data_IF_377113378605
#
_entry.id   IF_377113378605
#
_cell.length_a   1.000
_cell.length_b   1.000
_cell.length_c   1.000
_cell.angle_alpha   90.00
_cell.angle_beta   90.00
_cell.angle_gamma   90.00
#
_symmetry.space_group_name_H-M   'P 1'
#
loop_
_entity.id
_entity.type
_entity.pdbx_description
1 polymer ?
#
# COMPACT_ATOMS: atom_id res chain seq x y z
N UNK A 1 17.37 -7.32 9.15
CA UNK A 1 18.64 -6.31 9.12
C UNK A 1 19.90 -6.86 8.67
N UNK A 2 21.19 -6.80 7.94
CA UNK A 2 21.96 -7.47 7.32
C UNK A 2 23.42 -8.02 8.47
N UNK A 3 23.10 -6.95 9.43
CA UNK A 3 24.41 -7.16 10.86
C UNK A 3 23.80 -8.34 11.57
N UNK A 4 22.53 -8.77 11.67
CA UNK A 4 21.37 -9.71 12.16
C UNK A 4 21.69 -11.19 11.38
N UNK A 5 22.37 -11.42 10.15
CA UNK A 5 21.91 -12.05 9.30
C UNK A 5 23.66 -12.67 9.32
N UNK A 6 24.51 -11.70 8.98
CA UNK A 6 26.01 -12.29 9.59
C UNK A 6 26.16 -12.73 10.92
N UNK A 7 25.71 -12.26 11.67
CA UNK A 7 25.66 -13.00 13.16
C UNK A 7 25.68 -14.60 13.04
N UNK A 8 24.44 -15.18 12.40
CA UNK A 8 24.16 -16.63 12.39
C UNK A 8 24.52 -16.61 11.14
N UNK A 9 25.32 -16.13 10.18
CA UNK A 9 25.65 -16.78 9.06
C UNK A 9 26.97 -15.88 8.98
N UNK A 10 28.24 -15.92 9.67
CA UNK A 10 29.46 -15.63 10.03
C UNK A 10 30.37 -15.78 8.63
N UNK A 11 30.34 -17.03 7.72
CA UNK A 11 31.38 -17.17 6.92
C UNK A 11 30.63 -16.37 5.43
N UNK A 12 29.32 -16.23 5.89
CA UNK A 12 28.91 -16.02 4.20
C UNK A 12 28.97 -14.18 3.89
N UNK A 13 29.31 -13.87 2.62
CA UNK A 13 29.82 -12.30 2.47
C UNK A 13 28.08 -11.66 2.47
N UNK A 14 27.48 -10.87 3.45
CA UNK A 14 26.04 -10.08 3.57
C UNK A 14 26.37 -8.73 4.16
N UNK A 15 26.53 -7.90 3.31
CA UNK A 15 26.44 -6.69 2.99
C UNK A 15 25.35 -5.78 3.06
N UNK A 16 24.65 -6.18 1.65
CA UNK A 16 23.18 -5.44 1.43
C UNK A 16 22.00 -6.05 2.76
N UNK A 17 20.69 -5.47 2.51
CA UNK A 17 19.14 -6.56 2.96
C UNK A 17 19.75 -7.38 1.63
N UNK A 18 19.78 -7.09 -0.02
CA UNK A 18 19.60 -8.73 -0.58
C UNK A 18 20.27 -9.86 0.04
N UNK A 19 21.34 -9.35 0.19
CA UNK A 19 22.04 -10.31 0.88
C UNK A 19 21.86 -11.35 1.87
N UNK A 20 21.42 -10.17 2.95
CA UNK A 20 20.91 -10.62 3.44
C UNK A 20 19.46 -12.24 3.59
N UNK A 21 18.59 -11.11 2.88
CA UNK A 21 17.38 -12.11 2.20
C UNK A 21 17.99 -12.82 1.81
N UNK A 22 18.65 -13.13 0.85
CA UNK A 22 19.09 -14.14 0.16
C UNK A 22 19.62 -15.38 0.93
N UNK A 23 20.60 -15.08 1.77
CA UNK A 23 20.80 -16.25 2.80
C UNK A 23 20.11 -16.90 3.66
N UNK A 24 19.22 -16.07 4.08
CA UNK A 24 17.62 -16.37 5.06
C UNK A 24 17.27 -17.30 4.31
N UNK A 25 17.11 -16.91 3.08
CA UNK A 25 16.35 -18.34 1.42
C UNK A 25 17.10 -19.31 1.67
N UNK A 26 18.47 -19.30 1.36
CA UNK A 26 18.87 -20.37 1.13
C UNK A 26 18.98 -20.97 2.25
N UNK A 27 19.16 -20.62 3.44
CA UNK A 27 19.21 -21.70 4.76
C UNK A 27 18.18 -22.28 5.02
N UNK A 28 17.13 -22.12 3.95
CA UNK A 28 15.86 -22.67 4.24
C UNK A 28 15.71 -24.11 3.60
N UNK A 29 15.32 -24.79 4.88
CA UNK A 29 15.34 -26.44 4.26
C UNK A 29 13.99 -26.48 3.35
N UNK A 30 13.66 -25.88 1.80
CA UNK A 30 12.86 -26.06 0.75
C UNK A 30 12.64 -27.39 0.18
N UNK A 31 11.38 -28.29 0.41
CA UNK A 31 11.24 -29.46 -0.27
C UNK A 31 10.68 -29.17 -0.99
N UNK A 32 11.31 -29.17 -2.44
CA UNK A 32 10.47 -28.67 -3.76
C UNK A 32 10.06 -29.44 -4.46
N UNK A 33 9.54 -30.58 -4.08
CA UNK A 33 8.21 -31.58 -4.17
C UNK A 33 7.12 -31.15 -3.51
N UNK A 34 7.07 -30.58 -2.52
CA UNK A 34 6.14 -29.91 -1.51
C UNK A 34 5.53 -28.57 -1.95
N UNK A 35 4.27 -28.48 -1.63
CA UNK A 35 4.19 -26.65 -1.77
C UNK A 35 4.40 -26.03 -0.62
N UNK A 36 5.44 -24.87 -1.12
CA UNK A 36 5.83 -23.91 -0.28
C UNK A 36 5.75 -22.80 -0.33
N UNK A 37 5.18 -21.91 0.94
CA UNK A 37 4.53 -20.59 0.84
C UNK A 37 5.90 -19.81 1.88
N UNK A 38 5.38 -18.39 1.35
CA UNK A 38 6.82 -17.60 1.96
C UNK A 38 6.13 -16.13 2.42
N UNK A 39 6.03 -16.19 3.96
CA UNK A 39 5.55 -15.08 4.53
C UNK A 39 6.98 -13.94 4.51
N UNK A 40 6.75 -12.96 3.72
CA UNK A 40 8.30 -11.51 4.45
C UNK A 40 7.49 -10.23 4.23
N UNK A 41 8.06 -9.65 5.67
CA UNK A 41 7.82 -8.31 5.83
C UNK A 41 8.84 -7.34 5.03
N UNK A 42 8.89 -7.55 3.56
CA UNK A 42 10.06 -6.89 2.99
C UNK A 42 9.90 -5.72 1.42
N UNK A 43 10.86 -4.78 1.29
CA UNK A 43 10.56 -4.13 0.43
C UNK A 43 10.86 -5.25 -0.90
N UNK A 44 9.86 -4.95 -2.19
CA UNK A 44 10.61 -5.90 -3.37
C UNK A 44 10.84 -4.87 -4.63
N UNK A 45 11.98 -4.89 -5.24
CA UNK A 45 12.56 -4.15 -6.32
C UNK A 45 11.14 -4.15 -7.29
N UNK A 46 10.83 -2.79 -7.84
CA UNK A 46 9.76 -2.35 -8.78
C UNK A 46 8.29 -2.71 -7.95
N UNK A 47 8.24 -2.56 -7.03
CA UNK A 47 6.98 -2.16 -6.16
C UNK A 47 6.28 -0.51 -6.09
N UNK A 48 4.91 -0.29 -6.31
CA UNK A 48 4.93 0.98 -6.11
C UNK A 48 4.67 1.33 -4.53
N UNK A 49 4.99 2.51 -4.20
CA UNK A 49 4.93 3.27 -2.82
C UNK A 49 3.96 4.41 -2.78
N UNK A 50 3.70 4.49 -1.56
CA UNK A 50 2.35 5.38 -0.81
C UNK A 50 3.27 6.29 0.06
N UNK A 51 2.84 8.00 0.09
CA UNK A 51 3.19 8.65 1.04
C UNK A 51 3.16 8.34 2.22
N UNK A 52 1.79 7.16 2.94
CA UNK A 52 2.17 6.70 4.17
C UNK A 52 2.79 5.68 4.78
N UNK A 53 3.36 4.99 3.52
CA UNK A 53 5.04 4.24 3.75
C UNK A 53 6.51 4.74 4.44
N UNK A 54 7.16 4.01 5.49
CA UNK A 54 8.50 4.95 5.96
C UNK A 54 9.52 4.86 4.57
N UNK A 55 10.06 5.94 4.38
CA UNK A 55 10.93 5.78 3.34
C UNK A 55 12.60 5.50 4.34
N UNK A 56 12.57 4.00 3.96
CA UNK A 56 14.41 3.88 4.08
C UNK A 56 15.35 4.84 3.46
N UNK A 57 15.95 5.30 4.62
CA UNK A 57 16.98 6.41 3.81
C UNK A 57 17.74 5.77 2.94
N UNK A 58 18.07 6.17 1.30
CA UNK A 58 19.30 5.53 0.85
C UNK A 58 18.66 4.34 -0.30
N UNK A 59 17.02 3.64 -0.23
CA UNK A 59 16.66 2.85 -1.22
C UNK A 59 17.40 1.76 -1.11
N UNK A 60 18.08 1.20 0.39
CA UNK A 60 19.21 0.22 0.57
C UNK A 60 18.24 -0.58 0.62
N UNK A 61 16.86 -1.03 1.52
CA UNK A 61 16.50 -2.50 1.53
C UNK A 61 15.47 -3.36 0.49
N UNK A 62 15.81 -2.76 -0.94
CA UNK A 62 15.07 -3.14 -1.53
C UNK A 62 16.24 -4.76 -1.93
N UNK A 63 14.93 -5.43 -2.21
CA UNK A 63 15.47 -7.03 -2.99
C UNK A 63 14.58 -7.40 -4.00
N UNK A 64 15.29 -8.31 -5.19
CA UNK A 64 15.03 -8.56 -5.70
C UNK A 64 14.00 -9.86 -5.83
N UNK A 65 12.85 -10.03 -6.58
CA UNK A 65 12.37 -10.57 -6.48
C UNK A 65 12.16 -12.31 -6.93
N UNK A 66 13.38 -12.09 -7.42
CA UNK A 66 14.22 -13.77 -7.79
C UNK A 66 13.90 -14.70 -6.96
N UNK A 67 14.77 -14.03 -5.55
CA UNK A 67 15.25 -14.99 -4.86
C UNK A 67 13.92 -15.53 -4.03
N UNK A 68 12.74 -15.38 -4.65
CA UNK A 68 11.32 -16.15 -4.11
C UNK A 68 11.44 -16.91 -5.26
N UNK A 69 11.57 -17.64 -6.21
CA UNK A 69 11.55 -18.62 -7.49
C UNK A 69 11.53 -19.70 -6.73
N UNK A 70 11.70 -20.42 -5.76
CA UNK A 70 11.65 -21.60 -5.11
C UNK A 70 10.18 -21.45 -4.01
N UNK A 71 9.45 -20.82 -4.01
CA UNK A 71 8.14 -20.77 -3.52
C UNK A 71 7.32 -21.03 -4.64
N UNK A 72 5.82 -21.65 -4.39
CA UNK A 72 4.63 -21.56 -5.23
C UNK A 72 3.95 -20.31 -5.02
N UNK A 73 4.08 -19.71 -3.69
CA UNK A 73 3.24 -18.74 -3.15
C UNK A 73 4.62 -17.41 -2.33
N UNK A 74 4.65 -16.26 -2.82
CA UNK A 74 5.11 -15.30 -1.41
C UNK A 74 3.97 -14.01 -1.25
N UNK A 75 3.33 -14.07 0.04
CA UNK A 75 2.88 -13.67 0.90
C UNK A 75 3.40 -12.35 1.37
N UNK A 76 3.49 -10.59 0.31
CA UNK A 76 4.58 -9.66 1.24
C UNK A 76 3.58 -8.96 2.24
N UNK A 77 4.27 -8.65 3.10
CA UNK A 77 3.63 -6.85 4.09
C UNK A 77 4.64 -6.06 3.62
N UNK A 78 5.04 -4.67 4.36
CA UNK A 78 5.00 -3.76 3.85
C UNK A 78 4.84 -2.79 3.34
N UNK A 79 4.72 -3.11 2.18
CA UNK A 79 3.40 -1.91 1.44
C UNK A 79 1.69 -2.05 1.94
N UNK A 80 1.54 -0.56 1.69
CA UNK A 80 0.00 -0.29 1.97
C UNK A 80 -0.53 -0.84 0.53
N UNK A 81 -0.37 -0.58 -0.84
CA UNK A 81 -0.80 -0.78 -1.93
C UNK A 81 -0.86 -2.16 -2.47
N UNK A 82 -1.81 -2.87 -2.03
CA UNK A 82 -2.35 -4.24 -2.96
C UNK A 82 -1.64 -4.21 -4.33
N UNK A 83 -0.94 -4.77 -4.72
CA UNK A 83 -0.24 -5.00 -6.03
C UNK A 83 0.42 -6.59 -5.70
N UNK A 84 1.04 -6.80 -7.35
CA UNK A 84 1.84 -8.03 -7.62
C UNK A 84 3.35 -7.48 -8.15
N UNK A 85 4.31 -8.85 -7.80
CA UNK A 85 5.63 -8.41 -8.30
C UNK A 85 6.07 -9.16 -9.54
N UNK A 86 5.85 -9.11 -10.73
CA UNK A 86 6.52 -9.58 -11.57
C UNK A 86 5.40 -11.19 -12.05
N UNK A 87 5.58 -11.61 -10.63
CA UNK A 87 4.31 -12.88 -11.30
C UNK A 87 2.81 -12.76 -10.15
N UNK A 88 1.92 -12.97 -10.54
CA UNK A 88 0.81 -13.57 -9.84
C UNK A 88 1.17 -13.96 -7.97
N UNK A 89 1.85 -14.81 -8.21
CA UNK A 89 2.34 -15.46 -7.31
C UNK A 89 2.94 -14.56 -5.55
N UNK A 90 3.37 -13.67 -6.08
CA UNK A 90 4.21 -13.09 -5.58
C UNK A 90 3.59 -11.39 -5.52
N UNK A 91 2.82 -11.33 -4.06
CA UNK A 91 2.10 -10.49 -3.90
C UNK A 91 2.37 -9.77 -2.92
N UNK A 92 1.95 -8.02 -2.39
CA UNK A 92 1.37 -7.18 -1.49
C UNK A 92 -0.25 -7.53 -0.96
N UNK A 93 -0.78 -8.20 -0.41
CA UNK A 93 -2.09 -7.83 -0.02
C UNK A 93 -2.41 -6.18 0.20
N UNK A 94 -1.43 -5.57 0.61
CA UNK A 94 -2.05 -3.92 1.20
C UNK A 94 -2.25 -4.23 2.53
N UNK A 95 -2.92 -2.62 3.33
CA UNK A 95 -3.74 -2.95 4.14
C UNK A 95 -4.89 -2.79 4.00
N UNK A 96 -5.33 -3.19 5.53
CA UNK A 96 -6.87 -3.28 5.21
C UNK A 96 -7.86 -1.66 4.72
N UNK A 97 -7.36 -1.24 5.53
CA UNK A 97 -7.47 0.45 5.28
C UNK A 97 -6.99 1.41 5.04
N UNK A 98 -7.09 2.22 4.08
CA UNK A 98 -6.22 3.76 4.11
C UNK A 98 -5.23 4.64 5.18
N UNK A 99 -4.61 4.72 5.26
CA UNK A 99 -3.66 5.42 6.20
C UNK A 99 -3.77 7.13 5.61
N UNK A 100 -3.57 7.10 4.35
CA UNK A 100 -2.91 8.47 3.54
C UNK A 100 -3.92 8.59 2.89
N UNK A 101 -4.26 10.50 2.50
CA UNK A 101 -4.82 10.82 1.13
C UNK A 101 -4.54 10.19 -0.64
N UNK A 102 -2.98 9.59 -0.50
CA UNK A 102 -2.44 9.48 -1.48
C UNK A 102 -2.77 7.70 -1.47
N UNK A 103 -3.38 7.17 -0.38
CA UNK A 103 -4.15 6.08 -1.19
C UNK A 103 -5.38 5.85 -1.56
N UNK A 104 -6.46 7.17 -1.14
CA UNK A 104 -7.78 7.42 -1.78
C UNK A 104 -8.03 6.53 -3.21
N UNK A 105 -7.23 6.17 -4.17
CA UNK A 105 -7.70 5.62 -5.35
C UNK A 105 -7.37 3.89 -4.96
N UNK A 106 -7.19 3.72 -4.03
CA UNK A 106 -6.59 1.82 -3.71
C UNK A 106 -7.91 1.28 -3.65
N UNK A 107 -8.22 0.07 -3.73
CA UNK A 107 -9.25 -0.48 -3.56
C UNK A 107 -8.83 -1.86 -2.17
N UNK A 108 -8.57 -1.39 -1.32
CA UNK A 108 -8.59 -2.48 -0.01
C UNK A 108 -8.79 -3.63 -0.08
N UNK A 109 -8.47 -4.61 0.39
CA UNK A 109 -8.60 -6.51 -0.18
C UNK A 109 -8.30 -7.26 0.50
N UNK A 110 -8.80 -8.36 1.38
CA UNK A 110 -8.36 -9.60 1.59
C UNK A 110 -8.05 -10.47 0.06
N UNK A 111 -6.56 -11.14 0.43
CA UNK A 111 -6.71 -11.82 -0.89
C UNK A 111 -6.48 -13.26 -0.04
N UNK A 112 -7.70 -14.12 -0.84
CA UNK A 112 -7.81 -15.56 -0.57
C UNK A 112 -6.61 -16.23 -1.61
N UNK A 113 -5.80 -17.02 -1.04
CA UNK A 113 -5.18 -18.21 -1.86
C UNK A 113 -5.55 -19.81 -1.70
N UNK A 114 -6.01 -20.46 -2.51
CA UNK A 114 -6.28 -21.78 -2.56
C UNK A 114 -5.17 -22.28 -3.36
N UNK A 115 -4.11 -22.86 -2.40
CA UNK A 115 -2.98 -24.35 -2.95
C UNK A 115 -3.67 -25.33 -2.99
N UNK A 116 -3.55 -25.88 -3.86
CA UNK A 116 -4.37 -27.28 -4.61
C UNK A 116 -3.03 -27.83 -4.71
N UNK A 117 -2.85 -28.52 -5.62
CA UNK A 117 -1.28 -29.23 -6.05
C UNK A 117 -0.38 -28.35 -6.57
N UNK A 118 0.98 -28.97 -6.27
CA UNK A 118 2.27 -28.34 -6.25
C UNK A 118 1.69 -27.46 -7.81
N UNK A 119 2.28 -25.96 -7.56
CA UNK A 119 2.48 -25.38 -8.68
C UNK A 119 1.23 -24.79 -9.25
N UNK A 120 -0.16 -25.05 -8.39
CA UNK A 120 -1.47 -24.78 -8.81
C UNK A 120 -2.06 -23.82 -7.96
N UNK A 121 -1.76 -22.71 -8.13
CA UNK A 121 -2.15 -21.44 -7.15
C UNK A 121 -3.69 -20.59 -7.73
N UNK A 122 -4.72 -20.69 -6.87
CA UNK A 122 -5.32 -19.73 -7.28
C UNK A 122 -6.05 -18.50 -6.27
N UNK A 123 -5.99 -17.59 -6.67
CA UNK A 123 -5.72 -16.24 -6.35
C UNK A 123 -7.51 -15.34 -6.54
N UNK A 124 -8.07 -15.06 -4.85
CA UNK A 124 -9.16 -14.44 -5.12
C UNK A 124 -8.74 -12.94 -3.88
N UNK A 125 -9.54 -11.73 -4.76
CA UNK A 125 -9.19 -9.95 -4.06
C UNK A 125 -10.54 -10.29 -3.80
N UNK A 126 -11.09 -10.14 -2.71
CA UNK A 126 -12.10 -9.87 -2.09
C UNK A 126 -12.10 -8.59 -0.98
N UNK A 127 -12.84 -7.58 -1.98
CA UNK A 127 -12.79 -5.82 -1.58
C UNK A 127 -13.26 -5.66 -0.23
N UNK A 128 -12.58 -4.87 0.80
CA UNK A 128 -13.18 -4.29 1.75
C UNK A 128 -14.23 -3.21 1.53
N UNK A 129 -15.32 -2.95 2.25
CA UNK A 129 -16.51 -2.00 2.40
C UNK A 129 -16.19 -0.90 3.29
N UNK A 130 -15.63 -0.18 3.27
CA UNK A 130 -15.46 0.46 5.10
C UNK A 130 -16.76 1.42 4.74
N UNK A 131 -16.91 1.75 6.11
CA UNK A 131 -17.74 2.67 7.24
C UNK A 131 -17.60 3.69 6.49
N UNK A 132 -16.73 4.60 6.40
CA UNK A 132 -16.28 5.61 5.81
C UNK A 132 -14.97 5.34 4.86
N UNK A 133 -15.22 6.06 4.09
CA UNK A 133 -13.84 5.91 3.03
C UNK A 133 -13.07 7.29 2.74
N UNK A 134 -11.88 7.04 2.43
CA UNK A 134 -11.04 8.32 2.01
C UNK A 134 -11.03 8.67 0.40
N UNK A 135 -11.74 10.33 0.59
CA UNK A 135 -12.25 10.85 -0.52
C UNK A 135 -11.05 12.42 -0.78
N UNK A 136 -10.78 12.24 -2.19
CA UNK A 136 -10.17 13.75 -2.32
C UNK A 136 -11.15 14.39 -3.89
N UNK A 137 -11.69 15.69 -3.05
CA UNK A 137 -12.25 16.39 -3.81
C UNK A 137 -11.44 17.85 -4.33
N UNK A 138 -11.58 18.23 -5.58
CA UNK A 138 -11.18 19.87 -5.70
C UNK A 138 -12.37 20.47 -6.52
N UNK A 139 -11.90 21.70 -6.31
CA UNK A 139 -13.13 22.19 -7.50
C UNK A 139 -13.07 23.51 -5.97
N UNK A 140 -13.79 25.07 -6.70
CA UNK A 140 -14.09 26.43 -6.20
C UNK A 140 -15.32 25.81 -5.01
N UNK A 141 -14.93 26.47 -4.05
CA UNK A 141 -16.16 26.93 -2.76
C UNK A 141 -16.89 26.99 -3.57
N UNK A 142 -17.75 27.45 -4.56
CA UNK A 142 -19.37 27.68 -5.14
C UNK A 142 -19.25 25.95 -5.71
N UNK A 143 -18.55 25.46 -6.49
CA UNK A 143 -18.55 23.92 -6.78
C UNK A 143 -18.65 23.25 -5.81
N UNK A 144 -18.08 23.11 -4.92
CA UNK A 144 -18.18 21.93 -3.80
C UNK A 144 -18.81 21.92 -2.80
N UNK A 145 -19.77 23.47 -2.83
CA UNK A 145 -20.66 23.63 -1.78
C UNK A 145 -21.88 23.39 -3.37
N UNK A 146 -22.25 23.58 -3.98
CA UNK A 146 -23.07 23.23 -4.75
C UNK A 146 -24.26 21.99 -4.74
N UNK A 147 -25.82 21.93 -4.29
CA UNK A 147 -26.04 20.45 -4.35
C UNK A 147 -25.76 19.64 -5.34
N UNK A 148 -26.13 20.06 -6.37
CA UNK A 148 -25.84 19.08 -7.50
C UNK A 148 -24.04 18.18 -7.77
N UNK A 149 -23.26 18.68 -7.38
CA UNK A 149 -21.98 17.93 -6.89
C UNK A 149 -21.95 16.91 -5.85
N UNK A 150 -22.98 17.45 -4.96
CA UNK A 150 -22.37 16.36 -3.37
C UNK A 150 -23.96 15.47 -2.90
N UNK A 151 -25.38 16.08 -3.55
CA UNK A 151 -25.99 15.28 -3.39
C UNK A 151 -25.96 13.64 -3.84
N UNK A 152 -25.05 12.72 -4.78
CA UNK A 152 -25.09 11.68 -4.76
C UNK A 152 -23.59 11.22 -4.41
N UNK A 153 -22.97 12.32 -3.15
CA UNK A 153 -21.71 11.83 -2.63
C UNK A 153 -22.24 11.02 -1.12
N UNK A 154 -21.01 10.42 -0.87
CA UNK A 154 -21.28 9.91 0.59
C UNK A 154 -20.68 10.85 1.50
N UNK A 155 -20.69 11.92 1.95
CA UNK A 155 -20.65 12.92 2.55
C UNK A 155 -19.99 12.94 3.78
N UNK A 156 -20.47 11.71 4.57
CA UNK A 156 -19.53 11.53 5.72
C UNK A 156 -18.38 10.33 5.81
N UNK A 157 -18.01 10.50 4.26
CA UNK A 157 -16.12 10.29 4.33
C UNK A 157 -15.61 10.78 4.45
N UNK A 158 -14.22 10.30 4.97
CA UNK A 158 -13.24 11.53 5.28
C UNK A 158 -12.60 11.88 3.88
N UNK A 159 -12.70 13.35 4.11
CA UNK A 159 -12.44 14.27 3.17
C UNK A 159 -11.05 14.91 3.21
N UNK A 160 -10.22 15.04 1.85
CA UNK A 160 -9.70 15.89 1.78
C UNK A 160 -10.03 16.91 1.04
N UNK A 161 -10.29 18.19 0.95
CA UNK A 161 -10.62 19.26 -0.11
C UNK A 161 -9.64 19.78 -0.69
N UNK A 162 -9.17 20.62 -1.88
CA UNK A 162 -8.48 21.42 -2.57
C UNK A 162 -9.33 22.82 -3.13
N UNK A 163 -9.69 23.83 -2.49
CA UNK A 163 -10.64 24.68 -2.95
C UNK A 163 -8.98 25.30 -4.07
N UNK A 164 -9.93 25.81 -5.27
CA UNK A 164 -9.07 26.50 -6.39
C UNK A 164 -9.12 27.85 -6.90
N UNK A 165 -10.40 28.60 -5.74
CA UNK A 165 -10.71 29.98 -5.35
C UNK A 165 -9.26 30.81 -5.46
N UNK A 166 -9.14 31.88 -6.08
CA UNK A 166 -7.99 32.86 -6.24
C UNK A 166 -7.83 32.94 -4.33
N UNK A 167 -8.88 33.97 -3.79
CA UNK A 167 -8.90 34.25 -2.83
C UNK A 167 -9.00 33.00 -1.64
N UNK A 168 -8.48 33.28 -0.26
CA UNK A 168 -9.16 32.16 0.91
C UNK A 168 -10.14 32.69 1.34
N UNK A 169 -11.08 31.63 1.40
CA UNK A 169 -12.27 31.70 1.92
C UNK A 169 -12.60 32.04 3.37
N UNK A 170 -12.54 32.98 3.78
CA UNK A 170 -13.28 32.91 5.47
C UNK A 170 -13.66 32.06 5.81
N UNK A 171 -13.28 30.97 7.01
CA UNK A 171 -14.23 30.34 7.90
C UNK A 171 -14.08 29.02 6.78
N UNK A 172 -13.69 28.79 5.98
CA UNK A 172 -13.65 27.38 4.98
C UNK A 172 -13.89 26.36 5.48
N UNK A 173 -13.04 26.03 6.83
CA UNK A 173 -13.59 24.62 6.93
C UNK A 173 -15.16 24.79 8.13
N UNK A 174 -15.32 25.52 8.49
CA UNK A 174 -16.19 25.21 9.27
C UNK A 174 -17.84 25.65 8.16
N UNK A 175 -17.88 26.05 7.37
CA UNK A 175 -18.82 26.13 6.55
C UNK A 175 -18.82 25.02 5.69
N UNK A 176 -17.76 24.44 5.26
CA UNK A 176 -17.61 23.10 4.45
C UNK A 176 -18.37 21.78 5.56
N UNK A 177 -17.79 21.97 7.16
CA UNK A 177 -18.52 20.85 7.65
C UNK A 177 -20.62 20.62 7.75
N UNK A 178 -20.23 21.84 7.11
CA UNK A 178 -22.38 21.66 7.60
C UNK A 178 -22.24 20.66 6.57
N UNK A 179 -21.55 20.47 5.11
CA UNK A 179 -22.08 19.62 4.38
C UNK A 179 -21.06 18.32 4.64
N UNK A 180 -19.77 18.51 4.42
CA UNK A 180 -18.71 17.42 4.76
C UNK A 180 -18.52 17.27 6.24
N UNK A 181 -19.41 16.40 6.81
CA UNK A 181 -18.98 16.38 8.75
C UNK A 181 -17.24 15.97 8.72
N UNK A 182 -17.17 15.21 8.14
CA UNK A 182 -15.68 14.81 8.42
C UNK A 182 -14.01 14.89 7.73
N UNK A 183 -14.34 16.26 7.05
CA UNK A 183 -12.93 16.67 6.84
C UNK A 183 -11.87 16.60 7.22
N UNK A 184 -10.51 16.02 6.50
CA UNK A 184 -9.51 15.83 7.60
C UNK A 184 -8.10 16.97 6.90
N UNK A 185 -8.55 17.63 6.13
CA UNK A 185 -7.88 18.41 4.92
C UNK A 185 -7.96 19.24 4.28
N UNK A 186 -7.99 20.57 4.45
CA UNK A 186 -8.05 21.42 3.44
C UNK A 186 -6.97 22.13 2.98
N UNK A 187 -6.79 22.06 1.53
CA UNK A 187 -5.58 22.77 0.84
C UNK A 187 -6.23 23.99 -0.38
N UNK A 188 -5.47 24.92 -0.55
CA UNK A 188 -5.64 25.68 -1.65
C UNK A 188 -4.74 25.22 -2.54
N UNK A 189 -5.11 25.49 -3.57
CA UNK A 189 -4.36 25.47 -5.11
C UNK A 189 -4.56 26.49 -5.64
N UNK A 190 -4.16 27.82 -5.36
CA UNK A 190 -3.95 28.96 -5.73
C UNK A 190 -2.63 29.65 -6.62
N UNK A 191 -2.71 30.04 -7.49
CA UNK A 191 -1.92 30.59 -8.24
C UNK A 191 -0.76 31.59 -7.64
N UNK A 192 -0.66 31.96 -6.12
CA UNK A 192 -0.17 32.39 -5.00
C UNK A 192 1.47 32.13 -5.20
#
# INVERSE_FOLDING_TARGET
>A
KPSLVKRVYPEEEIITYQDAVNAAVQHMQIDTDKRNILLAHQFVTGAARCDSEELSVGGLDDVDASIFDGFDYVALGHLHGPQKIGKETVRYSGTPLKYSFSEANQKKSVVIVDVEEKGKINIQQIPFLPKHDMQEIRGTYMEVTALDFYKDMKTDDYLHITLTDEEDIPDAIGKLRTIYPNIMKLSYDNLR
#
